data_IF_706873249675
#
_entry.id   IF_706873249675
#
_cell.length_a   1.000
_cell.length_b   1.000
_cell.length_c   1.000
_cell.angle_alpha   90.00
_cell.angle_beta   90.00
_cell.angle_gamma   90.00
#
_symmetry.space_group_name_H-M   'P 1'
#
loop_
_entity.id
_entity.type
_entity.pdbx_description
1 polymer ?
#
# COMPACT_ATOMS: atom_id res chain seq x y z
N UNK A 1 -6.76 -29.40 1.98
CA UNK A 1 -5.08 -29.90 2.70
C UNK A 1 -4.19 -28.49 1.58
N UNK A 2 -3.79 -27.60 3.07
CA UNK A 2 -2.49 -26.26 2.25
C UNK A 2 -1.70 -26.74 1.80
N UNK A 3 -1.27 -25.96 0.44
CA UNK A 3 -0.51 -26.64 -0.93
C UNK A 3 0.84 -26.13 -0.63
N UNK A 4 1.61 -26.37 0.25
CA UNK A 4 3.02 -25.53 0.64
C UNK A 4 3.90 -25.23 -0.69
N UNK A 5 3.91 -23.71 -0.70
CA UNK A 5 4.87 -23.67 -1.37
C UNK A 5 6.26 -23.87 -1.18
N UNK A 6 6.66 -24.88 -2.21
CA UNK A 6 7.94 -25.30 -2.65
C UNK A 6 8.56 -24.94 -3.47
N UNK A 7 9.86 -23.74 -2.62
CA UNK A 7 10.44 -22.60 -3.58
C UNK A 7 11.88 -23.00 -4.28
N UNK A 8 12.06 -24.41 -3.61
CA UNK A 8 13.11 -24.76 -5.05
C UNK A 8 13.00 -25.95 -5.62
N UNK A 9 11.58 -26.94 -5.88
CA UNK A 9 11.34 -27.42 -6.94
C UNK A 9 10.47 -26.90 -7.92
N UNK A 10 9.14 -26.15 -7.57
CA UNK A 10 8.36 -25.39 -8.58
C UNK A 10 8.81 -24.97 -9.52
N UNK A 11 8.50 -24.91 -10.73
CA UNK A 11 8.27 -23.56 -11.30
C UNK A 11 8.51 -22.07 -11.37
N UNK A 12 9.65 -21.37 -11.73
CA UNK A 12 10.05 -20.12 -11.55
C UNK A 12 8.76 -19.42 -12.06
N UNK A 13 8.12 -19.75 -12.89
CA UNK A 13 7.22 -18.81 -13.46
C UNK A 13 6.26 -18.84 -12.59
N UNK A 14 5.58 -19.79 -11.69
CA UNK A 14 4.54 -20.00 -10.65
C UNK A 14 4.57 -19.70 -9.72
N UNK A 15 6.11 -19.69 -8.84
CA UNK A 15 6.49 -18.96 -7.66
C UNK A 15 6.68 -18.02 -7.69
N UNK A 16 6.82 -17.00 -8.87
CA UNK A 16 7.24 -15.57 -9.04
C UNK A 16 5.84 -14.61 -9.07
N UNK A 17 4.36 -15.33 -9.59
CA UNK A 17 3.40 -14.63 -9.53
C UNK A 17 2.39 -14.78 -8.04
N UNK A 18 2.85 -15.87 -7.74
CA UNK A 18 2.93 -16.07 -6.38
C UNK A 18 3.39 -15.44 -4.94
N UNK A 19 4.57 -14.70 -5.23
CA UNK A 19 4.87 -13.92 -4.66
C UNK A 19 4.95 -12.77 -5.04
N UNK A 20 5.21 -12.12 -5.97
CA UNK A 20 5.52 -10.56 -6.77
C UNK A 20 3.73 -10.43 -6.81
N UNK A 21 2.57 -10.74 -7.16
CA UNK A 21 1.36 -10.10 -7.12
C UNK A 21 0.91 -10.08 -5.64
N UNK A 22 1.27 -11.13 -4.76
CA UNK A 22 0.65 -10.35 -3.18
C UNK A 22 1.69 -9.02 -2.69
N UNK A 23 2.66 -9.73 -3.35
CA UNK A 23 3.81 -8.15 -2.60
C UNK A 23 3.40 -7.06 -3.40
N UNK A 24 3.64 -6.85 -4.36
CA UNK A 24 2.59 -5.61 -5.53
C UNK A 24 1.80 -4.84 -4.74
N UNK A 25 0.52 -5.86 -4.43
CA UNK A 25 -0.81 -4.85 -4.11
C UNK A 25 -0.20 -4.89 -2.61
N UNK A 26 0.44 -5.43 -1.68
CA UNK A 26 0.72 -4.68 -0.19
C UNK A 26 1.41 -3.34 -0.54
N UNK A 27 2.44 -3.51 -1.58
CA UNK A 27 3.26 -2.44 -1.65
C UNK A 27 2.86 -1.14 -2.33
N UNK A 28 1.91 -1.65 -3.30
CA UNK A 28 0.83 -0.44 -4.04
C UNK A 28 -0.49 0.12 -2.94
N UNK A 29 -0.89 -0.38 -2.02
CA UNK A 29 -2.17 -0.27 -0.73
C UNK A 29 -0.80 0.37 0.10
N UNK A 30 0.10 -0.02 0.43
CA UNK A 30 0.58 0.86 1.80
C UNK A 30 1.26 1.96 0.88
N UNK A 31 1.59 2.74 -0.75
CA UNK A 31 1.95 3.67 -0.95
C UNK A 31 0.58 4.61 -1.04
N UNK A 32 -0.62 3.80 -1.10
CA UNK A 32 -1.96 4.52 -1.72
C UNK A 32 -2.28 4.99 -0.10
N UNK A 33 -2.04 4.33 0.51
CA UNK A 33 -2.23 4.87 2.13
C UNK A 33 -1.36 5.95 2.82
N UNK A 34 -0.18 6.34 2.37
CA UNK A 34 0.48 7.64 2.87
C UNK A 34 0.06 8.56 2.03
N UNK A 35 -0.34 8.23 1.06
CA UNK A 35 -0.63 9.76 -0.25
C UNK A 35 -1.99 10.05 0.58
N UNK A 36 -2.94 8.93 1.27
CA UNK A 36 -4.14 9.66 1.66
C UNK A 36 -3.98 9.83 2.67
N UNK A 37 -3.04 9.54 3.83
CA UNK A 37 -2.59 10.03 4.98
C UNK A 37 -2.60 11.88 4.72
N UNK A 38 -1.35 12.12 3.55
CA UNK A 38 -1.10 13.36 3.71
C UNK A 38 -1.66 14.31 3.25
N UNK A 39 -2.75 13.54 2.04
CA UNK A 39 -3.78 14.43 1.47
C UNK A 39 -4.64 14.87 2.60
N UNK A 40 -5.45 14.03 3.40
CA UNK A 40 -6.03 14.21 4.37
C UNK A 40 -5.81 15.29 5.42
N UNK A 41 -4.25 14.64 5.90
CA UNK A 41 -3.59 15.67 6.98
C UNK A 41 -3.32 17.10 6.39
N UNK A 42 -2.97 16.92 5.11
CA UNK A 42 -2.91 18.43 4.33
C UNK A 42 -4.14 19.09 4.41
N UNK A 43 -5.09 18.53 4.16
CA UNK A 43 -6.55 19.37 3.99
C UNK A 43 -6.68 19.89 5.31
N UNK A 44 -6.61 18.91 6.73
CA UNK A 44 -6.97 19.06 7.86
C UNK A 44 -5.96 20.46 8.28
N UNK A 45 -4.63 20.14 8.38
CA UNK A 45 -4.06 21.72 7.92
C UNK A 45 -4.46 23.40 6.93
N UNK A 46 -5.22 22.76 6.12
CA UNK A 46 -5.46 24.10 5.46
C UNK A 46 -6.59 24.23 5.95
N UNK A 47 -7.68 23.73 6.43
CA UNK A 47 -8.92 23.92 7.09
C UNK A 47 -8.47 24.67 8.46
N UNK A 48 -7.94 24.39 8.94
CA UNK A 48 -7.49 24.88 10.41
C UNK A 48 -6.55 25.92 10.66
N UNK A 49 -5.57 26.45 9.20
CA UNK A 49 -4.85 27.48 8.92
C UNK A 49 -6.20 28.74 8.14
N UNK A 50 -6.97 28.40 7.15
CA UNK A 50 -7.98 29.20 6.63
C UNK A 50 -9.08 29.26 8.49
N UNK A 51 -9.23 28.34 9.05
CA UNK A 51 -10.07 28.66 10.39
C UNK A 51 -9.66 30.05 11.39
N UNK A 52 -8.19 30.09 11.08
CA UNK A 52 -7.44 30.59 12.12
C UNK A 52 -6.62 32.18 11.24
N UNK A 53 -7.05 31.93 10.15
CA UNK A 53 -6.60 32.95 9.28
C UNK A 53 -7.89 34.20 8.98
N UNK A 54 -9.26 33.66 9.14
CA UNK A 54 -10.39 33.71 9.48
C UNK A 54 -10.99 34.40 10.51
N UNK A 55 -10.09 34.43 11.48
CA UNK A 55 -9.92 35.15 12.79
C UNK A 55 -10.05 36.41 13.10
#
# INVERSE_FOLDING_TARGET
>A
MEKKLNLTSNPIGRLLKQIAIPASVGSLFQTLFNIVDTFFAGKISSEALAALAKS
#
